data_IF_163271483720
#
_entry.id   IF_163271483720
#
_cell.length_a   1.000
_cell.length_b   1.000
_cell.length_c   1.000
_cell.angle_alpha   90.00
_cell.angle_beta   90.00
_cell.angle_gamma   90.00
#
_symmetry.space_group_name_H-M   'P 1'
#
loop_
_entity.id
_entity.type
_entity.pdbx_description
1 polymer ?
#
# COMPACT_ATOMS: atom_id res chain seq x y z
N UNK A 1 2.33 36.72 -21.88
CA UNK A 1 1.83 36.06 -21.46
C UNK A 1 2.74 34.31 -21.73
N UNK A 2 2.94 33.72 -22.97
CA UNK A 2 3.63 32.75 -23.49
C UNK A 2 5.26 32.72 -21.85
N UNK A 3 5.55 33.47 -21.80
CA UNK A 3 7.25 34.02 -21.13
C UNK A 3 7.09 33.72 -19.93
N UNK A 4 6.19 33.97 -19.03
CA UNK A 4 5.47 33.71 -17.61
C UNK A 4 5.34 32.40 -17.24
N UNK A 5 4.44 31.05 -18.17
CA UNK A 5 4.61 29.94 -18.15
C UNK A 5 5.24 29.22 -18.18
N UNK A 6 6.60 29.20 -19.08
CA UNK A 6 7.67 28.99 -19.46
C UNK A 6 8.83 28.83 -17.87
N UNK A 7 8.97 30.27 -17.68
CA UNK A 7 9.72 30.29 -16.11
C UNK A 7 9.18 29.48 -14.89
N UNK A 8 8.00 29.80 -14.64
CA UNK A 8 7.68 28.73 -13.41
C UNK A 8 8.07 27.62 -13.66
N UNK A 9 7.87 27.06 -14.77
CA UNK A 9 7.65 25.21 -14.93
C UNK A 9 9.46 25.29 -14.92
N UNK A 10 10.44 25.76 -15.11
CA UNK A 10 11.60 25.24 -15.63
C UNK A 10 12.16 25.60 -13.61
N UNK A 11 11.72 26.62 -12.67
CA UNK A 11 11.94 25.96 -11.22
C UNK A 11 11.65 24.74 -10.65
N UNK A 12 10.32 24.55 -11.03
CA UNK A 12 10.06 23.22 -10.20
C UNK A 12 10.44 21.95 -10.59
N UNK A 13 11.28 21.95 -11.79
CA UNK A 13 11.98 20.69 -12.73
C UNK A 13 13.37 20.11 -11.75
N UNK A 14 14.56 20.74 -10.92
CA UNK A 14 15.23 20.77 -10.42
C UNK A 14 15.33 19.54 -9.22
N UNK A 15 14.26 19.21 -8.52
CA UNK A 15 14.89 18.16 -6.88
C UNK A 15 14.53 16.62 -8.07
N UNK A 16 15.59 15.70 -8.59
CA UNK A 16 15.48 14.39 -8.58
C UNK A 16 15.94 13.59 -7.62
N UNK A 17 15.33 12.63 -7.06
CA UNK A 17 15.54 11.82 -5.89
C UNK A 17 15.36 10.40 -6.70
N UNK A 18 16.07 9.54 -7.18
CA UNK A 18 16.33 8.01 -7.50
C UNK A 18 15.40 7.32 -6.39
N UNK A 19 14.97 6.30 -7.20
CA UNK A 19 14.24 5.50 -5.88
C UNK A 19 15.65 4.26 -5.47
N UNK A 20 15.77 4.78 -4.29
CA UNK A 20 16.86 3.62 -3.85
C UNK A 20 16.81 1.86 -3.80
N UNK A 21 18.02 1.31 -4.11
CA UNK A 21 18.09 -0.11 -4.08
C UNK A 21 16.94 -0.85 -3.38
N UNK A 22 16.65 -0.42 -1.86
CA UNK A 22 15.96 -0.45 -0.87
C UNK A 22 14.55 -1.22 -1.33
N UNK A 23 14.05 0.10 -2.58
CA UNK A 23 12.76 -0.29 -3.11
C UNK A 23 12.47 -1.30 -3.47
N UNK A 24 14.05 -1.32 -4.55
CA UNK A 24 13.49 -2.77 -5.88
C UNK A 24 13.32 -4.16 -4.99
N UNK A 25 13.85 -4.28 -4.30
CA UNK A 25 13.83 -5.25 -3.41
C UNK A 25 12.60 -5.92 -2.80
N UNK A 26 11.63 -4.69 -1.69
CA UNK A 26 10.24 -4.98 -1.27
C UNK A 26 9.38 -4.81 -2.51
N UNK A 27 9.45 -4.85 -4.00
CA UNK A 27 8.55 -4.52 -4.89
C UNK A 27 8.67 -5.98 -6.00
N UNK A 28 9.93 -6.48 -5.60
CA UNK A 28 9.73 -7.79 -6.05
C UNK A 28 8.66 -9.15 -5.44
N UNK A 29 8.89 -9.06 -4.28
CA UNK A 29 8.22 -9.80 -2.76
C UNK A 29 6.89 -9.39 -2.77
N UNK A 30 6.76 -8.24 -3.35
CA UNK A 30 5.18 -7.81 -3.59
C UNK A 30 4.25 -8.14 -4.57
N UNK A 31 5.13 -8.44 -5.95
CA UNK A 31 4.69 -8.90 -7.11
C UNK A 31 4.63 -10.03 -7.09
N UNK A 32 5.29 -10.96 -6.38
CA UNK A 32 4.87 -12.28 -6.22
C UNK A 32 3.71 -12.89 -5.73
N UNK A 33 3.45 -11.90 -4.31
CA UNK A 33 2.38 -12.14 -3.58
C UNK A 33 0.95 -11.99 -4.69
N UNK A 34 0.68 -10.82 -5.20
CA UNK A 34 -0.06 -10.75 -6.15
C UNK A 34 -0.26 -11.48 -6.91
N UNK A 35 0.44 -12.08 -7.67
CA UNK A 35 0.95 -12.95 -9.06
C UNK A 35 0.11 -14.54 -8.86
N UNK A 36 0.48 -14.96 -7.11
CA UNK A 36 0.11 -16.57 -7.09
C UNK A 36 -1.14 -15.76 -6.57
N UNK A 37 -1.36 -14.77 -5.51
CA UNK A 37 -3.12 -14.90 -5.08
C UNK A 37 -4.01 -14.64 -6.42
N UNK A 38 -3.85 -14.21 -7.82
CA UNK A 38 -4.47 -13.71 -8.68
C UNK A 38 -4.37 -15.09 -9.66
N UNK A 39 -3.32 -15.63 -9.74
CA UNK A 39 -3.46 -17.06 -10.08
C UNK A 39 -4.56 -18.23 -9.51
N UNK A 40 -4.25 -18.11 -8.31
CA UNK A 40 -5.04 -19.08 -7.70
C UNK A 40 -6.97 -18.51 -7.26
N UNK A 41 -7.06 -17.39 -7.86
CA UNK A 41 -8.19 -16.66 -7.39
C UNK A 41 -8.96 -16.45 -6.23
N UNK A 42 -7.66 -16.08 -5.54
CA UNK A 42 -8.33 -15.56 -3.91
C UNK A 42 -8.44 -14.11 -4.20
N UNK A 43 -9.75 -14.30 -3.23
CA UNK A 43 -10.41 -12.76 -3.13
C UNK A 43 -9.31 -12.02 -2.13
N UNK A 44 -8.82 -11.07 -3.19
CA UNK A 44 -7.29 -9.93 -2.23
C UNK A 44 -7.46 -8.83 -2.60
N UNK A 45 -7.74 -8.01 -1.44
CA UNK A 45 -7.29 -6.61 -1.54
C UNK A 45 -5.85 -6.18 -0.88
N UNK A 46 -5.46 -5.23 -2.50
CA UNK A 46 -3.82 -5.03 -2.11
C UNK A 46 -3.64 -3.54 -1.49
N UNK A 47 -2.90 -3.00 -0.57
CA UNK A 47 -2.60 -1.70 0.13
C UNK A 47 -3.78 -1.04 0.47
N UNK A 48 -4.58 -2.05 1.52
CA UNK A 48 -5.63 -1.20 2.03
C UNK A 48 -4.69 -0.31 3.43
N UNK A 49 -5.79 0.56 3.20
CA UNK A 49 -5.06 1.79 4.64
C UNK A 49 -5.79 2.07 6.11
N UNK A 50 -6.36 2.05 6.96
CA UNK A 50 -6.38 2.66 8.35
C UNK A 50 -5.80 3.95 8.72
N UNK A 51 -6.43 4.62 9.58
CA UNK A 51 -6.02 5.65 9.85
C UNK A 51 -5.84 5.38 10.94
N UNK A 52 -4.60 5.87 11.63
CA UNK A 52 -4.20 5.96 12.95
C UNK A 52 -4.82 5.99 14.23
N UNK A 53 -4.99 5.35 15.09
CA UNK A 53 -5.90 6.19 16.31
C UNK A 53 -5.15 6.59 17.47
N UNK A 54 -3.53 6.40 17.26
CA UNK A 54 -2.98 7.14 18.26
C UNK A 54 -2.37 8.47 17.66
N UNK A 55 -2.38 8.77 16.08
CA UNK A 55 -1.49 9.51 15.23
C UNK A 55 -2.66 10.27 14.32
N UNK A 56 -3.25 11.03 14.26
CA UNK A 56 -3.99 11.95 13.29
C UNK A 56 -3.39 12.03 12.11
N UNK A 57 -2.27 12.19 11.59
CA UNK A 57 -1.09 12.14 10.46
C UNK A 57 -0.47 10.62 10.48
N UNK A 58 -0.63 9.98 10.46
CA UNK A 58 -0.51 8.66 10.11
C UNK A 58 -1.70 7.73 10.11
N UNK A 59 -1.28 6.67 8.43
CA UNK A 59 -1.79 5.46 8.33
C UNK A 59 -1.47 4.19 8.82
N UNK A 60 -2.08 3.22 8.78
CA UNK A 60 -1.84 1.92 9.24
C UNK A 60 -1.81 1.39 7.65
N UNK A 61 -0.73 0.45 7.08
CA UNK A 61 -0.71 -0.13 5.73
C UNK A 61 -0.73 -1.27 5.83
N UNK A 62 -1.29 -2.19 5.21
CA UNK A 62 -1.06 -3.31 5.05
C UNK A 62 -1.09 -4.32 3.67
N UNK A 63 -0.35 -4.81 3.39
CA UNK A 63 0.24 -5.04 1.43
C UNK A 63 -0.93 -6.04 1.25
N UNK A 64 -1.86 -7.28 1.72
CA UNK A 64 -2.93 -7.65 1.16
C UNK A 64 -3.47 -7.90 2.47
N UNK A 65 -5.31 -7.92 1.90
CA UNK A 65 -6.55 -8.60 3.22
C UNK A 65 -6.70 -9.23 2.00
N UNK A 66 -6.83 -10.85 2.65
CA UNK A 66 -7.28 -12.12 1.96
C UNK A 66 -9.03 -12.53 2.33
N UNK A 67 -9.94 -12.43 1.86
CA UNK A 67 -10.96 -13.60 2.42
C UNK A 67 -11.33 -14.53 1.74
N UNK A 68 -11.12 -15.47 2.84
CA UNK A 68 -11.18 -17.11 2.03
C UNK A 68 -11.78 -18.12 3.34
N UNK A 69 -12.71 -18.61 3.23
CA UNK A 69 -13.72 -19.85 3.47
C UNK A 69 -14.27 -18.82 4.83
N UNK A 70 -14.73 -17.71 4.82
CA UNK A 70 -15.23 -16.69 5.81
C UNK A 70 -14.21 -16.16 6.87
N UNK A 71 -12.86 -16.63 6.55
CA UNK A 71 -11.87 -15.28 7.30
C UNK A 71 -11.19 -14.43 6.99
N UNK A 72 -10.70 -13.41 7.37
CA UNK A 72 -9.88 -12.13 7.05
C UNK A 72 -8.96 -12.41 7.63
N UNK A 73 -7.90 -12.59 6.18
CA UNK A 73 -6.34 -12.65 6.69
C UNK A 73 -5.62 -11.33 6.38
N UNK A 74 -4.87 -10.70 7.03
CA UNK A 74 -3.90 -8.99 7.19
C UNK A 74 -2.79 -9.57 6.89
N UNK A 75 -1.94 -9.50 5.59
CA UNK A 75 -0.97 -10.48 5.08
C UNK A 75 0.09 -8.92 5.02
N UNK A 76 1.28 -8.97 5.58
CA UNK A 76 2.51 -8.48 5.24
C UNK A 76 3.96 -9.29 5.04
N UNK A 77 4.17 -9.15 3.53
CA UNK A 77 5.15 -9.61 2.69
C UNK A 77 6.30 -8.97 3.48
N UNK A 78 7.24 -9.74 3.97
CA UNK A 78 9.22 -9.64 3.64
C UNK A 78 10.38 -10.59 2.95
N UNK A 79 10.84 -9.18 2.74
CA UNK A 79 12.01 -10.06 2.18
C UNK A 79 13.24 -9.41 2.15
N UNK A 80 13.47 -10.18 3.75
CA UNK A 80 14.59 -9.60 4.55
C UNK A 80 15.99 -10.87 4.23
N UNK A 81 17.05 -10.19 2.97
CA UNK A 81 17.92 -11.11 2.93
C UNK A 81 18.78 -11.57 3.93
N UNK A 82 18.82 -13.12 4.14
CA UNK A 82 19.63 -13.48 5.19
C UNK A 82 19.13 -14.55 6.31
N UNK A 83 19.24 -14.60 7.20
CA UNK A 83 18.60 -14.85 8.63
C UNK A 83 17.84 -14.66 9.60
N UNK A 84 16.86 -14.92 10.13
CA UNK A 84 16.12 -13.82 10.99
C UNK A 84 15.98 -14.96 12.52
N UNK A 85 16.38 -14.73 13.11
CA UNK A 85 16.01 -14.54 14.65
C UNK A 85 15.82 -13.43 14.89
N UNK A 86 14.60 -14.15 16.66
CA UNK A 86 14.30 -13.05 17.93
C UNK A 86 15.64 -12.44 18.57
N UNK A 87 15.52 -11.48 18.74
CA UNK A 87 16.82 -10.72 19.48
C UNK A 87 16.45 -11.73 21.21
N UNK A 88 17.90 -11.52 21.89
CA UNK A 88 18.26 -12.19 22.98
C UNK A 88 18.01 -10.96 23.74
N UNK A 89 17.49 -11.64 25.50
CA UNK A 89 17.37 -10.76 26.75
C UNK A 89 18.70 -11.54 27.42
N UNK A 90 19.50 -10.94 28.03
CA UNK A 90 20.48 -10.97 28.59
C UNK A 90 20.13 -9.94 30.38
N UNK A 91 20.25 -10.65 31.60
CA UNK A 91 20.42 -9.90 32.32
C UNK A 91 21.60 -10.36 33.06
N UNK A 92 22.34 -9.32 33.77
CA UNK A 92 24.03 -9.65 34.14
C UNK A 92 24.44 -10.66 33.42
N UNK A 93 24.96 -10.87 31.93
CA UNK A 93 25.96 -11.96 30.96
C UNK A 93 24.90 -12.75 30.89
N UNK A 94 24.00 -13.26 31.53
CA UNK A 94 23.50 -14.57 31.58
C UNK A 94 21.84 -14.54 30.42
N UNK A 95 21.93 -15.50 29.82
CA UNK A 95 20.64 -15.68 28.38
C UNK A 95 19.44 -15.78 29.54
N UNK A 96 18.44 -15.00 29.56
CA UNK A 96 17.24 -14.88 30.34
C UNK A 96 15.76 -15.67 29.05
N UNK A 97 15.50 -14.68 27.97
CA UNK A 97 14.30 -14.65 27.68
C UNK A 97 14.69 -14.39 25.70
N UNK A 98 13.89 -14.59 24.87
CA UNK A 98 13.83 -13.82 23.87
C UNK A 98 12.94 -12.62 23.61
N UNK A 99 12.92 -11.83 23.02
CA UNK A 99 12.50 -10.62 22.77
C UNK A 99 11.35 -10.72 21.78
N UNK A 100 10.48 -10.88 21.74
CA UNK A 100 9.78 -11.21 20.56
C UNK A 100 9.04 -10.24 19.49
N UNK A 101 9.09 -9.12 20.49
CA UNK A 101 8.88 -7.78 19.79
C UNK A 101 10.08 -7.17 18.59
N UNK A 102 11.38 -8.10 18.60
CA UNK A 102 12.21 -7.17 18.37
C UNK A 102 13.02 -8.42 17.62
N UNK A 103 13.03 -8.41 15.88
CA UNK A 103 13.76 -9.38 14.94
C UNK A 103 15.05 -8.90 15.24
N UNK A 104 16.14 -10.01 14.64
CA UNK A 104 17.75 -9.21 14.12
C UNK A 104 17.95 -9.98 12.73
N UNK A 105 18.29 -9.16 11.86
CA UNK A 105 18.23 -9.44 10.57
C UNK A 105 20.11 -9.54 10.27
N UNK A 106 20.63 -10.98 10.14
CA UNK A 106 21.93 -11.52 10.42
C UNK A 106 22.27 -11.80 8.59
N UNK A 107 23.02 -10.91 7.76
CA UNK A 107 22.91 -10.89 6.43
C UNK A 107 24.77 -10.79 6.48
N UNK A 108 25.19 -11.28 5.44
CA UNK A 108 26.82 -10.84 4.55
C UNK A 108 26.43 -9.98 3.71
N UNK A 109 27.62 -9.05 3.99
CA UNK A 109 27.46 -7.59 2.87
C UNK A 109 28.29 -8.42 1.82
N UNK A 110 29.00 -6.84 1.10
CA UNK A 110 29.21 -6.76 -0.40
C UNK A 110 30.73 -7.53 -0.43
N UNK A 111 31.16 -7.16 1.02
CA UNK A 111 32.67 -7.54 1.54
C UNK A 111 32.87 -9.19 2.11
N UNK A 112 31.59 -10.21 2.15
CA UNK A 112 31.23 -10.78 2.58
C UNK A 112 31.88 -10.89 4.39
N UNK A 113 31.38 -9.69 5.22
CA UNK A 113 31.47 -9.50 6.57
C UNK A 113 30.23 -9.63 6.83
N UNK A 114 29.91 -10.59 7.64
CA UNK A 114 28.88 -10.82 8.59
C UNK A 114 28.16 -9.20 9.07
N UNK A 115 27.14 -8.86 8.97
CA UNK A 115 26.32 -7.98 9.47
C UNK A 115 25.05 -7.92 10.13
N UNK A 116 24.46 -7.36 10.97
CA UNK A 116 23.17 -7.28 12.01
C UNK A 116 22.49 -6.55 11.88
N UNK A 117 21.32 -6.39 11.90
CA UNK A 117 20.32 -5.14 11.62
C UNK A 117 18.86 -5.82 13.29
N UNK A 118 19.14 -4.95 13.50
CA UNK A 118 17.82 -4.84 14.66
C UNK A 118 16.30 -4.14 13.82
N UNK A 119 15.41 -4.97 13.90
CA UNK A 119 14.10 -4.23 13.52
C UNK A 119 12.96 -4.97 14.35
N UNK A 120 11.86 -4.45 14.44
CA UNK A 120 10.66 -4.30 15.13
C UNK A 120 10.04 -5.72 14.57
N UNK A 121 9.42 -6.53 15.76
CA UNK A 121 8.83 -7.84 14.39
C UNK A 121 7.83 -7.24 13.82
N UNK A 122 7.76 -7.65 12.62
CA UNK A 122 6.57 -7.26 11.96
C UNK A 122 5.18 -8.25 12.08
N UNK A 123 5.11 -8.82 12.77
CA UNK A 123 4.35 -9.44 13.08
C UNK A 123 2.98 -8.67 14.16
N UNK A 124 4.13 -8.08 15.25
CA UNK A 124 3.13 -6.44 15.87
C UNK A 124 2.39 -6.07 15.44
N UNK A 125 3.35 -5.39 14.16
CA UNK A 125 2.52 -4.16 13.32
C UNK A 125 1.22 -4.57 12.67
N UNK A 126 1.32 -5.92 12.55
CA UNK A 126 -0.04 -6.36 11.66
C UNK A 126 -0.82 -7.24 12.13
N UNK A 127 -0.63 -7.38 13.58
CA UNK A 127 -1.91 -7.52 14.57
C UNK A 127 -2.33 -6.46 14.90
N UNK A 128 -1.82 -5.58 15.13
CA UNK A 128 -1.92 -4.27 15.20
C UNK A 128 -3.02 -3.76 13.91
N UNK A 129 -2.76 -3.72 12.80
CA UNK A 129 -3.32 -3.12 11.61
C UNK A 129 -4.85 -4.40 11.69
N UNK A 130 -4.68 -5.61 12.11
CA UNK A 130 -5.79 -6.48 12.10
C UNK A 130 -6.61 -6.11 12.96
N UNK A 131 -6.45 -5.94 14.20
CA UNK A 131 -7.14 -5.40 15.66
C UNK A 131 -8.23 -4.30 15.28
N UNK A 132 -7.66 -3.18 14.79
CA UNK A 132 -7.86 -2.00 13.86
C UNK A 132 -8.75 -2.05 12.90
N UNK A 133 -8.58 -2.98 12.23
CA UNK A 133 -9.75 -3.62 10.94
C UNK A 133 -10.95 -3.95 11.50
N UNK A 134 -10.66 -5.22 12.55
CA UNK A 134 -11.86 -6.07 13.02
C UNK A 134 -12.60 -5.01 13.82
N UNK A 135 -12.17 -3.52 14.74
CA UNK A 135 -12.72 -2.58 15.24
C UNK A 135 -13.22 -1.57 14.33
N UNK A 136 -12.92 -1.19 12.46
CA UNK A 136 -13.73 -0.21 12.39
C UNK A 136 -14.53 -0.90 11.53
N UNK A 137 -14.62 -2.01 11.15
CA UNK A 137 -15.57 -2.84 10.22
C UNK A 137 -16.97 -3.23 11.45
N UNK A 138 -16.76 -3.30 12.56
CA UNK A 138 -17.20 -3.97 13.33
C UNK A 138 -18.50 -2.14 14.04
N UNK A 139 -17.61 -1.11 13.50
CA UNK A 139 -18.15 0.16 13.77
C UNK A 139 -19.72 0.59 12.31
N UNK A 140 -19.15 -0.67 11.47
CA UNK A 140 -20.35 -0.48 10.34
C UNK A 140 -21.32 -1.20 10.27
N UNK A 141 -20.91 -2.76 10.38
CA UNK A 141 -21.75 -3.77 10.73
C UNK A 141 -21.26 -4.67 11.59
N UNK A 142 -22.09 -5.22 12.64
CA UNK A 142 -22.10 -6.17 13.96
C UNK A 142 -21.77 -7.39 13.64
N UNK A 143 -22.25 -7.66 12.09
CA UNK A 143 -21.89 -9.32 11.73
C UNK A 143 -20.55 -9.40 11.88
N UNK A 144 -19.90 -8.39 11.52
CA UNK A 144 -18.42 -8.95 11.61
C UNK A 144 -18.01 -9.64 12.85
N UNK A 145 -18.76 -9.34 14.27
CA UNK A 145 -18.48 -10.24 15.19
C UNK A 145 -18.13 -11.81 15.31
N UNK A 146 -18.77 -12.21 13.60
CA UNK A 146 -18.77 -13.59 13.82
C UNK A 146 -17.28 -14.22 12.87
N UNK A 147 -17.14 -13.12 11.99
CA UNK A 147 -15.75 -13.41 11.04
C UNK A 147 -14.53 -13.37 11.95
N UNK A 148 -13.80 -14.64 11.29
CA UNK A 148 -12.45 -14.79 12.07
C UNK A 148 -11.26 -13.48 11.38
N UNK A 149 -10.47 -13.06 11.90
CA UNK A 149 -9.47 -12.18 11.62
C UNK A 149 -8.22 -12.69 11.90
N UNK A 150 -7.36 -13.05 11.27
CA UNK A 150 -6.03 -13.27 11.33
C UNK A 150 -4.76 -12.85 10.94
N UNK A 151 -3.62 -12.73 11.58
CA UNK A 151 -2.89 -11.60 11.31
C UNK A 151 -1.26 -12.45 10.43
N UNK A 152 -0.77 -12.73 9.56
CA UNK A 152 0.21 -13.28 9.07
C UNK A 152 1.32 -12.25 8.21
N UNK A 153 2.23 -12.72 8.33
CA UNK A 153 3.89 -12.07 7.92
C UNK A 153 4.56 -13.11 7.49
N UNK A 154 4.57 -12.89 6.15
CA UNK A 154 4.79 -13.78 4.86
C UNK A 154 6.61 -13.11 4.34
N UNK A 155 7.47 -14.58 4.65
CA UNK A 155 8.83 -14.44 4.08
C UNK A 155 9.25 -15.21 3.10
N UNK A 156 9.80 -14.37 1.87
CA UNK A 156 10.40 -15.06 0.67
C UNK A 156 11.20 -16.19 0.75
N UNK A 157 11.21 -17.20 0.93
CA UNK A 157 11.76 -18.48 0.73
C UNK A 157 13.15 -18.38 0.47
N UNK A 158 13.02 -17.46 -1.08
CA UNK A 158 14.21 -17.76 -2.28
C UNK A 158 15.72 -16.83 -1.41
N UNK A 159 15.18 -16.20 0.16
CA UNK A 159 16.36 -14.91 0.43
C UNK A 159 16.29 -14.80 1.75
N UNK A 160 14.98 -15.65 2.56
CA UNK A 160 15.06 -15.10 3.88
C UNK A 160 14.78 -16.44 4.79
N UNK A 161 15.81 -16.65 5.18
CA UNK A 161 15.73 -17.86 6.72
C UNK A 161 15.11 -17.49 7.60
N UNK A 162 13.81 -18.20 8.04
CA UNK A 162 13.24 -17.66 9.58
C UNK A 162 13.05 -18.74 10.48
N UNK A 163 13.88 -19.95 10.27
CA UNK A 163 13.98 -21.15 10.96
C UNK A 163 13.89 -20.80 12.46
N UNK A 164 14.66 -19.54 12.83
CA UNK A 164 14.62 -19.48 14.49
C UNK A 164 13.39 -19.27 14.70
N UNK A 165 12.31 -17.83 14.27
CA UNK A 165 11.42 -17.20 14.04
C UNK A 165 9.75 -18.33 13.91
N UNK A 166 10.18 -19.00 12.96
CA UNK A 166 9.21 -19.70 12.43
C UNK A 166 7.86 -20.20 13.15
N UNK A 167 6.87 -19.61 12.96
CA UNK A 167 5.39 -20.55 13.59
C UNK A 167 4.09 -20.46 12.73
N UNK A 168 4.00 -21.06 12.38
CA UNK A 168 2.79 -21.72 11.52
C UNK A 168 1.38 -21.41 12.27
N UNK A 169 1.57 -21.53 13.47
CA UNK A 169 0.02 -21.23 14.43
C UNK A 169 0.04 -19.61 14.49
N UNK A 170 1.31 -18.52 14.68
CA UNK A 170 0.85 -17.48 15.24
C UNK A 170 1.18 -16.38 13.71
N UNK A 171 1.47 -17.07 12.75
CA UNK A 171 1.31 -16.08 11.57
C UNK A 171 2.84 -16.16 11.37
N UNK A 172 3.50 -16.40 11.42
CA UNK A 172 4.81 -16.14 10.85
C UNK A 172 5.60 -17.47 9.96
N UNK A 173 5.68 -17.06 8.71
CA UNK A 173 5.52 -18.70 7.84
C UNK A 173 6.14 -18.04 6.81
N UNK A 174 7.15 -19.10 5.91
CA UNK A 174 7.21 -18.94 5.08
C UNK A 174 6.10 -18.38 3.43
N UNK A 175 6.75 -18.25 1.83
CA UNK A 175 6.02 -17.75 1.16
C UNK A 175 5.33 -19.18 0.86
N UNK A 176 6.04 -20.07 0.86
CA UNK A 176 5.67 -21.41 0.20
C UNK A 176 4.19 -21.90 1.27
N UNK A 177 4.12 -21.69 2.46
CA UNK A 177 3.06 -22.12 3.37
C UNK A 177 2.13 -21.21 3.40
N UNK A 178 1.83 -20.57 2.48
CA UNK A 178 0.94 -19.43 2.51
C UNK A 178 -0.43 -20.28 2.18
N UNK A 179 -0.53 -20.82 1.27
CA UNK A 179 -2.06 -21.77 0.72
C UNK A 179 -2.29 -22.60 2.01
N UNK A 180 -1.50 -23.22 2.38
CA UNK A 180 -1.50 -24.40 3.53
C UNK A 180 -2.18 -23.07 4.66
N UNK A 181 -1.63 -22.14 5.24
CA UNK A 181 -2.20 -21.60 5.94
C UNK A 181 -3.52 -20.89 5.89
N UNK A 182 -3.62 -20.35 4.87
CA UNK A 182 -5.26 -20.06 4.74
C UNK A 182 -6.13 -20.94 4.60
N UNK A 183 -5.81 -22.51 4.31
CA UNK A 183 -6.96 -23.31 4.29
C UNK A 183 -7.21 -23.83 5.45
N UNK A 184 -5.78 -24.33 6.39
CA UNK A 184 -5.89 -24.61 7.86
C UNK A 184 -6.59 -23.34 8.59
N UNK A 185 -6.22 -22.37 8.99
CA UNK A 185 -6.32 -21.36 9.75
C UNK A 185 -8.10 -20.63 9.38
N UNK A 186 -8.40 -20.92 8.42
CA UNK A 186 -10.00 -20.41 8.04
C UNK A 186 -11.35 -21.39 8.88
N UNK A 187 -12.02 -20.36 8.42
CA UNK A 187 -13.38 -21.53 8.89
C UNK A 187 -13.92 -22.26 8.26
N UNK A 188 -14.82 -23.08 8.23
CA UNK A 188 -15.24 -24.01 7.37
C UNK A 188 -16.30 -23.47 7.31
N UNK A 189 -16.75 -22.43 5.79
CA UNK A 189 -17.79 -21.50 5.59
C UNK A 189 -17.44 -20.67 4.53
N UNK A 190 -18.87 -20.91 3.38
CA UNK A 190 -18.39 -19.74 2.34
C UNK A 190 -17.87 -18.53 2.56
N UNK A 191 -17.56 -17.50 1.67
CA UNK A 191 -17.28 -16.40 1.43
C UNK A 191 -18.81 -15.75 1.57
N UNK A 192 -18.99 -14.75 2.38
CA UNK A 192 -20.23 -13.80 2.32
C UNK A 192 -20.06 -12.71 1.30
N UNK A 193 -21.04 -12.57 0.36
CA UNK A 193 -20.73 -11.36 -0.30
C UNK A 193 -20.78 -10.05 0.16
N UNK A 194 -21.62 -9.92 1.47
CA UNK A 194 -21.56 -8.61 2.36
C UNK A 194 -20.41 -8.09 2.78
N UNK A 195 -19.64 -9.44 2.96
CA UNK A 195 -18.50 -8.94 3.26
C UNK A 195 -17.34 -8.19 2.13
N UNK A 196 -17.18 -8.58 1.19
CA UNK A 196 -16.72 -8.52 0.56
C UNK A 196 -17.15 -6.53 -0.08
N UNK A 197 -18.06 -6.14 -0.25
CA UNK A 197 -19.08 -4.55 -0.03
C UNK A 197 -17.91 -4.00 1.05
N UNK A 198 -17.65 -4.36 2.30
CA UNK A 198 -17.30 -3.58 2.80
C UNK A 198 -15.27 -3.76 2.99
N UNK A 199 -15.00 -4.79 2.18
CA UNK A 199 -13.23 -4.67 2.23
C UNK A 199 -12.86 -4.15 0.97
N UNK A 200 -14.26 -3.96 -0.15
CA UNK A 200 -13.65 -3.41 -1.55
C UNK A 200 -13.81 -1.85 -1.18
N UNK A 201 -14.66 -1.44 -0.41
CA UNK A 201 -14.66 0.12 0.37
C UNK A 201 -13.44 0.98 1.28
N UNK A 202 -12.58 -0.16 1.40
CA UNK A 202 -11.82 -0.39 2.60
C UNK A 202 -10.88 1.30 1.80
N UNK A 203 -10.57 2.02 2.28
CA UNK A 203 -9.47 3.07 1.53
C UNK A 203 -8.28 3.05 1.49
N UNK A 204 -7.46 3.22 0.25
CA UNK A 204 -6.39 3.13 -0.50
C UNK A 204 -5.69 4.34 -0.82
N UNK A 205 -4.26 4.59 -0.47
CA UNK A 205 -3.69 5.75 -1.08
C UNK A 205 -3.75 5.63 -2.70
N UNK A 206 -3.85 7.15 -2.61
CA UNK A 206 -3.94 7.74 -4.44
C UNK A 206 -2.36 8.28 -4.74
N UNK A 207 -2.02 8.58 -5.39
CA UNK A 207 -0.91 9.30 -5.94
C UNK A 207 -0.99 10.35 -7.18
N UNK A 208 -0.43 10.89 -6.99
CA UNK A 208 -0.18 12.45 -7.92
C UNK A 208 1.30 11.47 -8.39
N UNK A 209 0.95 11.66 -10.10
CA UNK A 209 3.00 11.86 -10.69
C UNK A 209 3.31 13.54 -10.87
N UNK A 210 4.14 13.81 -10.36
CA UNK A 210 4.49 15.38 -11.43
C UNK A 210 4.77 15.43 -12.40
N UNK A 211 4.93 16.71 -12.74
CA UNK A 211 5.67 16.73 -14.05
C UNK A 211 7.20 16.49 -14.37
N UNK A 212 7.55 15.99 -13.38
CA UNK A 212 9.14 15.86 -13.01
C UNK A 212 9.14 14.32 -13.12
N UNK A 213 8.51 13.56 -12.73
CA UNK A 213 8.43 12.03 -12.22
C UNK A 213 8.37 12.34 -11.06
N UNK A 214 8.43 13.11 -10.12
CA UNK A 214 7.97 12.57 -8.72
C UNK A 214 6.55 12.33 -8.21
N UNK A 215 6.40 10.84 -7.51
CA UNK A 215 4.68 10.52 -6.97
C UNK A 215 4.92 10.79 -5.34
N UNK A 216 3.55 11.71 -5.39
CA UNK A 216 3.70 12.19 -3.97
C UNK A 216 2.00 11.02 -4.08
N UNK A 217 2.33 10.55 -2.79
CA UNK A 217 1.33 9.92 -2.57
C UNK A 217 0.48 10.33 -0.53
N UNK A 218 -0.96 10.06 -1.08
CA UNK A 218 -2.19 10.47 0.22
C UNK A 218 -3.01 9.81 -0.18
N UNK A 219 -4.11 10.72 0.61
CA UNK A 219 -5.51 10.26 0.47
C UNK A 219 -6.40 11.65 -0.47
N UNK A 220 -7.00 12.02 -1.74
CA UNK A 220 -7.41 12.56 -2.62
C UNK A 220 -8.62 13.06 -2.18
N UNK A 221 -9.49 14.41 -1.85
CA UNK A 221 -10.36 14.79 -0.86
C UNK A 221 -10.87 15.52 -2.12
N UNK A 222 -10.41 15.98 -3.26
CA UNK A 222 -11.36 16.77 -4.13
C UNK A 222 -10.55 16.94 -5.02
N UNK A 223 -10.94 16.71 -6.55
CA UNK A 223 -10.80 17.07 -7.89
C UNK A 223 -11.25 18.12 -8.25
N UNK A 224 -10.87 19.66 -8.52
CA UNK A 224 -11.56 20.41 -8.71
C UNK A 224 -11.34 20.68 -10.72
N UNK A 225 -12.05 20.69 -11.71
CA UNK A 225 -11.65 20.86 -12.76
C UNK A 225 -12.43 21.79 -13.32
N UNK A 226 -11.86 22.64 -13.61
CA UNK A 226 -12.70 24.17 -14.91
C UNK A 226 -12.20 23.41 -16.44
N UNK A 227 -13.13 23.45 -16.97
CA UNK A 227 -13.39 22.81 -18.54
C UNK A 227 -14.43 24.65 -19.44
N UNK A 228 -14.65 24.70 -20.15
CA UNK A 228 -14.93 25.94 -21.06
C UNK A 228 -16.82 25.27 -20.94
N UNK A 229 -17.09 23.97 -20.34
CA UNK A 229 -18.26 23.50 -19.59
C UNK A 229 -18.93 24.00 -18.62
N UNK A 230 -19.74 24.18 -17.41
CA UNK A 230 -20.29 24.22 -15.96
C UNK A 230 -19.21 23.31 -15.41
N UNK A 231 -18.81 23.31 -14.22
CA UNK A 231 -17.80 22.68 -13.49
C UNK A 231 -18.27 21.38 -12.81
N UNK A 232 -17.79 20.68 -13.63
CA UNK A 232 -18.28 19.30 -13.45
C UNK A 232 -17.23 18.42 -12.33
N UNK A 233 -18.04 18.26 -11.23
CA UNK A 233 -17.33 17.52 -10.16
C UNK A 233 -17.24 15.98 -10.42
N UNK A 234 -15.99 15.82 -10.37
CA UNK A 234 -15.58 14.10 -10.97
C UNK A 234 -16.02 13.81 -9.16
N UNK A 235 -16.81 12.46 -9.55
CA UNK A 235 -17.08 11.28 -8.63
C UNK A 235 -15.44 10.54 -9.00
N UNK A 236 -15.04 10.66 -7.47
CA UNK A 236 -14.02 9.99 -7.88
C UNK A 236 -14.05 8.61 -6.96
N UNK A 237 -15.22 7.76 -7.23
CA UNK A 237 -15.74 6.86 -7.00
C UNK A 237 -15.23 5.88 -8.26
N UNK A 238 -15.78 6.60 -9.26
CA UNK A 238 -15.85 5.91 -10.51
C UNK A 238 -14.80 6.54 -11.29
N UNK A 239 -13.55 7.03 -11.38
CA UNK A 239 -12.16 7.14 -11.88
C UNK A 239 -11.59 5.99 -10.99
N UNK A 240 -10.49 5.50 -12.09
CA UNK A 240 -9.08 4.60 -11.87
C UNK A 240 -8.00 5.61 -11.78
N UNK A 241 -7.60 6.86 -12.98
CA UNK A 241 -6.48 7.46 -13.48
C UNK A 241 -7.30 8.28 -14.09
N UNK A 242 -6.48 9.99 -14.07
CA UNK A 242 -6.45 10.97 -14.92
C UNK A 242 -5.14 10.74 -15.77
N UNK A 243 -4.65 10.86 -16.68
CA UNK A 243 -3.87 11.43 -17.33
C UNK A 243 -3.48 12.70 -18.62
N UNK A 244 -2.28 13.43 -17.70
CA UNK A 244 -2.55 14.76 -18.25
C UNK A 244 -1.72 15.22 -19.76
N UNK A 245 -1.95 15.31 -21.04
CA UNK A 245 -1.04 16.09 -21.97
C UNK A 245 -0.78 17.23 -21.59
N UNK A 246 -0.12 17.76 -21.37
CA UNK A 246 0.46 19.03 -21.73
C UNK A 246 0.73 19.88 -23.07
N UNK A 247 0.33 20.48 -23.43
CA UNK A 247 0.21 21.03 -24.96
C UNK A 247 1.43 22.56 -24.25
N UNK A 248 2.99 21.99 -25.07
CA UNK A 248 3.86 23.03 -24.75
C UNK A 248 3.81 24.57 -25.11
N UNK A 249 2.57 24.99 -25.78
CA UNK A 249 2.36 26.08 -26.52
C UNK A 249 1.37 26.89 -25.92
N UNK A 250 1.10 26.05 -24.87
CA UNK A 250 -0.96 26.63 -24.02
C UNK A 250 -0.93 26.25 -22.73
N UNK A 251 -1.53 26.96 -22.06
CA UNK A 251 -1.74 27.02 -20.58
C UNK A 251 -3.28 25.72 -20.65
N UNK A 252 -3.47 25.46 -21.85
CA UNK A 252 -4.53 23.92 -21.73
C UNK A 252 -3.91 23.02 -22.00
N UNK A 253 -4.42 21.93 -21.17
CA UNK A 253 -3.53 20.69 -21.15
C UNK A 253 -5.15 19.55 -21.74
N UNK A 254 -4.93 18.46 -22.08
CA UNK A 254 -5.76 17.51 -22.69
C UNK A 254 -5.52 16.52 -21.28
N UNK A 255 -6.83 16.34 -21.09
CA UNK A 255 -6.84 15.25 -19.99
C UNK A 255 -7.77 14.04 -20.11
N UNK A 256 -7.82 13.22 -20.10
CA UNK A 256 -7.95 11.59 -20.55
C UNK A 256 -8.53 11.08 -18.77
N UNK A 257 -9.45 10.83 -18.73
CA UNK A 257 -10.48 10.14 -17.70
C UNK A 257 -10.21 8.85 -17.74
N UNK A 258 -9.73 8.27 -17.03
CA UNK A 258 -10.47 6.35 -16.93
C UNK A 258 -10.97 6.21 -15.81
N UNK A 259 -12.29 5.61 -16.72
CA UNK A 259 -13.02 5.06 -15.53
C UNK A 259 -12.46 3.97 -14.70
N UNK A 260 -13.52 3.43 -13.64
CA UNK A 260 -12.77 1.57 -13.54
C UNK A 260 -13.32 0.48 -13.98
N UNK A 261 -14.48 1.11 -14.86
CA UNK A 261 -15.27 -0.14 -16.08
C UNK A 261 -14.26 -0.09 -17.25
N UNK A 262 -12.99 1.22 -17.40
CA UNK A 262 -11.67 0.81 -18.23
C UNK A 262 -12.32 1.53 -19.01
N UNK A 263 -13.80 2.45 -19.30
CA UNK A 263 -14.12 3.23 -20.28
C UNK A 263 -13.34 4.87 -20.08
N UNK A 264 -12.89 5.64 -21.18
CA UNK A 264 -12.28 6.46 -21.32
C UNK A 264 -13.43 7.88 -21.71
N UNK A 265 -13.27 9.26 -20.59
CA UNK A 265 -13.25 10.58 -21.34
C UNK A 265 -12.50 11.07 -21.98
N UNK A 266 -12.09 11.99 -22.71
CA UNK A 266 -11.00 13.29 -23.02
C UNK A 266 -11.42 14.32 -23.36
N UNK A 267 -11.30 16.02 -22.66
CA UNK A 267 -11.35 17.27 -22.76
C UNK A 267 -10.18 17.52 -22.77
N UNK A 268 -10.55 19.18 -22.77
CA UNK A 268 -9.57 19.96 -22.47
C UNK A 268 -9.79 21.29 -21.06
N UNK A 269 -8.77 21.31 -20.23
CA UNK A 269 -8.74 22.17 -19.29
C UNK A 269 -7.82 22.59 -19.12
N UNK A 270 -8.05 23.98 -18.78
CA UNK A 270 -7.35 25.52 -18.61
C UNK A 270 -6.89 25.26 -17.27
N UNK A 271 -7.85 24.82 -16.49
CA UNK A 271 -7.05 24.73 -14.70
C UNK A 271 -7.58 23.27 -14.02
N UNK A 272 -6.72 22.77 -13.61
CA UNK A 272 -7.29 21.68 -12.66
C UNK A 272 -6.50 22.05 -11.00
N UNK A 273 -7.21 21.38 -10.14
CA UNK A 273 -6.95 21.41 -8.50
C UNK A 273 -6.93 20.04 -8.23
N UNK A 274 -6.45 19.67 -7.28
CA UNK A 274 -6.31 18.48 -6.85
C UNK A 274 -5.59 18.81 -5.19
N UNK A 275 -7.04 18.41 -4.16
CA UNK A 275 -6.75 18.11 -2.63
C UNK A 275 -5.88 17.18 -2.55
N UNK A 276 -5.34 16.46 -1.58
CA UNK A 276 -4.00 15.48 -0.93
C UNK A 276 -4.22 15.69 0.04
N UNK A 277 -4.45 14.90 1.05
CA UNK A 277 -4.28 14.49 2.40
C UNK A 277 -2.89 13.92 2.19
N UNK A 278 -1.97 14.41 2.53
CA UNK A 278 -0.88 13.69 2.44
C UNK A 278 -0.68 13.85 4.53
N UNK A 279 -1.09 12.62 4.90
CA UNK A 279 -0.86 12.44 6.83
C UNK A 279 -0.99 13.35 7.66
N UNK A 280 -2.47 13.86 7.11
CA UNK A 280 -2.93 15.01 7.74
C UNK A 280 -2.59 16.06 7.46
N UNK A 281 -1.95 16.53 6.84
CA UNK A 281 -1.41 18.14 5.78
C UNK A 281 -1.94 17.97 4.57
N UNK A 282 -3.26 18.79 4.05
CA UNK A 282 -3.84 19.05 3.12
C UNK A 282 -2.49 20.13 1.96
N UNK A 283 -2.08 19.55 0.98
CA UNK A 283 -1.74 19.49 -0.28
C UNK A 283 -2.39 19.73 -1.50
N UNK A 284 -1.94 20.96 -1.57
CA UNK A 284 -2.89 21.67 -3.05
C UNK A 284 -1.97 21.62 -4.41
N UNK A 285 -2.38 20.62 -5.39
CA UNK A 285 -1.62 20.85 -6.59
C UNK A 285 -2.18 20.93 -7.64
N UNK A 286 -1.51 21.86 -8.46
CA UNK A 286 -1.86 22.53 -9.64
C UNK A 286 -2.08 21.88 -11.19
N UNK A 287 -2.66 21.97 -12.39
CA UNK A 287 -2.37 21.55 -13.23
C UNK A 287 -1.24 21.30 -13.94
N UNK A 288 -0.20 22.65 -13.61
CA UNK A 288 0.86 22.91 -14.62
C UNK A 288 2.15 21.72 -13.92
N UNK A 289 1.74 21.41 -12.36
CA UNK A 289 2.43 20.39 -11.97
C UNK A 289 2.30 18.77 -11.59
N UNK A 290 1.34 18.91 -12.56
CA UNK A 290 0.47 17.13 -12.13
C UNK A 290 0.79 16.42 -13.91
N UNK A 291 1.11 15.10 -14.01
CA UNK A 291 1.21 14.78 -15.13
C UNK A 291 -0.08 13.53 -15.05
N UNK A 292 -0.47 12.54 -14.28
CA UNK A 292 -1.17 11.63 -13.65
C UNK A 292 -1.79 11.49 -12.69
N UNK A 293 -2.80 11.39 -12.22
CA UNK A 293 -3.47 11.02 -11.18
C UNK A 293 -3.83 9.79 -10.89
N UNK A 294 -3.75 8.75 -9.93
CA UNK A 294 -4.08 7.70 -9.86
C UNK A 294 -5.00 7.40 -8.14
N UNK A 295 -5.90 6.97 -8.78
CA UNK A 295 -7.34 6.92 -7.29
C UNK A 295 -6.95 5.56 -7.31
N UNK A 296 -6.58 5.32 -5.77
CA UNK A 296 -6.68 4.06 -5.07
C UNK A 296 -5.40 2.98 -5.99
N UNK A 297 -4.74 2.32 -5.21
CA UNK A 297 -3.70 1.50 -4.92
C UNK A 297 -4.51 0.09 -5.11
N UNK A 298 -5.07 0.09 -6.21
CA UNK A 298 -5.77 -1.77 -6.20
C UNK A 298 -5.06 -2.53 -6.42
N UNK A 299 -3.50 -2.59 -6.96
CA UNK A 299 -2.57 -3.57 -7.18
C UNK A 299 -1.49 -3.32 -5.69
N UNK A 300 -0.42 -3.83 -6.04
CA UNK A 300 0.35 -3.35 -4.59
C UNK A 300 1.68 -2.67 -5.63
N UNK A 301 1.52 -2.72 -6.94
CA UNK A 301 2.44 -1.86 -7.41
C UNK A 301 1.49 -1.57 -8.79
N UNK A 302 1.86 -0.55 -9.19
CA UNK A 302 1.38 -0.31 -10.43
C UNK A 302 2.24 -1.02 -11.95
N UNK A 303 1.21 -1.86 -13.10
CA UNK A 303 2.40 -2.46 -13.88
C UNK A 303 2.59 -1.65 -14.73
#
# INVERSE_FOLDING_TARGET
>A
MLFFCIITRFWDRFFSIEPSDQELFGFAAESILQKILTQKNYTAFYNRILKSPYNKHRFLEIDAIIYHNNTIFCVEMKNYKGTIYYAANFQNDTFDSYKTNTIIQLKTDKHLNQTFKALPNPLDKTKFFTKQLRKYLLRFDNRFSTIKFKSVVVFLDSSTNIDGIQSFEEGLIYFSQLEDFLEQQSQNGTNNAWVLDYLEKLPTFDKIITVNNQTIQGILKEIIIHCQKPNTELDLKKIRAIDIKHKFTSCKAQIMLQYNDLTTCEFVCDKLTVILDKFGTLQKHRLSNINKIIVGTHSLRPL
#
